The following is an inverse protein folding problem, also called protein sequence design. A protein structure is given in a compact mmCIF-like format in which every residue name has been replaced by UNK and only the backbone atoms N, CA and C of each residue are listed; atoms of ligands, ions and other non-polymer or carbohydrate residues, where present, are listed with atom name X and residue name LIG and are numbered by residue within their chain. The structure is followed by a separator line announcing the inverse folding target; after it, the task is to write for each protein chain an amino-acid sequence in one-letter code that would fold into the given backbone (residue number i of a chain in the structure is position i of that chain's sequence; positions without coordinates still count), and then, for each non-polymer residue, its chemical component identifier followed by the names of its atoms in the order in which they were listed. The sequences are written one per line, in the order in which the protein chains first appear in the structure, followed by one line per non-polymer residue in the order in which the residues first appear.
data_IF_287265219398
#
_entry.id   IF_287265219398
#
_cell.length_a   1.000
_cell.length_b   1.000
_cell.length_c   1.000
_cell.angle_alpha   90.00
_cell.angle_beta   90.00
_cell.angle_gamma   90.00
#
_symmetry.space_group_name_H-M   'P 1'
#
loop_
_entity.id
_entity.type
_entity.pdbx_description
1 polymer ?
#
# COMPACT_ATOMS: atom_id res chain seq x y z
N UNK A 1 3.89 8.43 36.45
CA UNK A 1 3.52 9.09 34.68
C UNK A 1 2.57 9.26 34.49
N UNK A 2 2.06 10.42 34.08
CA UNK A 2 0.64 10.91 33.87
C UNK A 2 0.52 10.67 32.12
N UNK A 3 -0.62 9.72 32.31
CA UNK A 3 -1.44 9.17 31.07
C UNK A 3 -2.07 10.19 29.70
N UNK A 4 -1.53 10.47 29.21
CA UNK A 4 -1.93 11.53 28.14
C UNK A 4 -2.73 11.07 27.24
N UNK A 5 -4.23 11.90 27.23
CA UNK A 5 -5.57 11.40 26.92
C UNK A 5 -5.24 11.54 25.28
N UNK A 6 -5.97 10.23 24.44
CA UNK A 6 -6.00 10.00 23.52
C UNK A 6 -7.01 11.24 22.85
N UNK A 7 -6.87 12.07 21.84
CA UNK A 7 -7.42 12.95 20.89
C UNK A 7 -8.22 12.33 20.65
N UNK A 8 -10.07 13.39 20.57
CA UNK A 8 -11.08 13.21 20.24
C UNK A 8 -11.52 12.47 18.89
N UNK A 9 -10.43 13.12 17.82
CA UNK A 9 -10.34 12.43 16.33
C UNK A 9 -10.56 11.00 16.82
N UNK A 10 -9.07 10.41 17.45
CA UNK A 10 -8.74 9.03 17.57
C UNK A 10 -9.73 8.22 18.23
N UNK A 11 -10.34 8.44 19.32
CA UNK A 11 -11.61 8.07 20.14
C UNK A 11 -12.53 7.92 18.82
N UNK A 12 -13.13 8.65 18.07
CA UNK A 12 -13.80 8.62 16.76
C UNK A 12 -13.31 7.66 15.64
N UNK A 13 -12.75 6.77 16.01
CA UNK A 13 -12.31 6.00 14.47
C UNK A 13 -12.37 4.18 14.80
N UNK A 14 -13.38 4.17 14.50
CA UNK A 14 -14.08 2.61 14.57
C UNK A 14 -13.18 1.77 14.27
N UNK A 15 -13.18 0.72 14.96
CA UNK A 15 -11.73 -0.71 14.67
C UNK A 15 -12.31 -1.04 13.48
N UNK A 16 -11.61 -1.58 12.36
CA UNK A 16 -11.58 -1.79 10.99
C UNK A 16 -12.01 -3.88 11.38
N UNK A 17 -13.18 -3.74 9.93
CA UNK A 17 -14.00 -4.74 10.31
C UNK A 17 -12.90 -6.16 10.20
N UNK A 18 -12.28 -5.73 9.26
CA UNK A 18 -11.11 -7.05 8.56
C UNK A 18 -10.27 -7.52 9.28
N UNK A 19 -9.62 -6.24 10.40
CA UNK A 19 -8.47 -6.85 11.39
C UNK A 19 -9.16 -7.17 12.76
N UNK A 20 -10.86 -6.89 12.84
CA UNK A 20 -11.30 -7.52 14.33
C UNK A 20 -11.54 -9.05 14.42
N UNK A 21 -11.93 -9.66 12.52
CA UNK A 21 -11.90 -10.77 12.37
C UNK A 21 -10.46 -11.86 12.13
N UNK A 22 -9.60 -11.23 11.90
CA UNK A 22 -8.65 -11.77 12.19
C UNK A 22 -8.11 -12.73 12.97
N UNK A 23 -7.81 -12.39 14.16
CA UNK A 23 -7.62 -13.74 15.32
C UNK A 23 -8.68 -14.72 15.55
N UNK A 24 -9.72 -14.95 14.34
CA UNK A 24 -10.86 -16.13 14.41
C UNK A 24 -10.16 -16.84 12.82
N UNK A 25 -9.68 -16.00 12.20
CA UNK A 25 -9.39 -16.28 10.89
C UNK A 25 -7.84 -17.49 11.17
N UNK A 26 -6.82 -16.66 12.36
CA UNK A 26 -5.57 -17.31 12.58
C UNK A 26 -6.18 -18.57 13.55
N UNK A 27 -7.25 -18.73 14.57
CA UNK A 27 -7.23 -19.89 15.42
C UNK A 27 -8.56 -20.80 14.48
N UNK A 28 -9.48 -20.96 13.96
CA UNK A 28 -9.68 -21.42 12.58
C UNK A 28 -8.05 -22.39 11.87
N UNK A 29 -7.37 -21.54 11.50
CA UNK A 29 -5.93 -22.37 10.48
C UNK A 29 -5.38 -23.26 11.36
N UNK A 30 -4.97 -22.76 12.78
CA UNK A 30 -4.55 -23.36 13.33
C UNK A 30 -5.11 -24.57 14.20
N UNK A 31 -6.72 -24.83 13.99
CA UNK A 31 -7.66 -26.07 13.86
C UNK A 31 -7.40 -26.89 12.79
N UNK A 32 -7.01 -26.32 11.65
CA UNK A 32 -7.01 -27.33 10.66
C UNK A 32 -8.16 -26.56 9.40
N UNK A 33 -8.90 -26.10 10.09
CA UNK A 33 -10.08 -25.33 9.05
C UNK A 33 -9.38 -24.82 7.86
N UNK A 34 -9.51 -24.73 6.48
CA UNK A 34 -9.64 -24.15 5.30
C UNK A 34 -10.14 -22.57 5.53
N UNK A 35 -9.99 -21.57 5.33
CA UNK A 35 -10.63 -20.26 4.85
C UNK A 35 -10.26 -19.52 4.21
N UNK A 36 -11.01 -19.72 2.93
CA UNK A 36 -11.76 -19.23 1.63
C UNK A 36 -11.10 -17.32 2.49
N UNK A 37 -10.39 -16.79 2.13
CA UNK A 37 -10.05 -15.06 2.02
C UNK A 37 -10.87 -14.26 1.29
N UNK A 38 -11.89 -14.37 1.08
CA UNK A 38 -12.76 -13.20 0.10
C UNK A 38 -13.13 -11.98 0.28
N UNK A 39 -11.70 -11.25 1.66
CA UNK A 39 -12.64 -10.51 2.43
C UNK A 39 -11.10 -9.31 2.22
N UNK A 40 -10.17 -9.73 1.42
CA UNK A 40 -8.55 -9.20 1.30
C UNK A 40 -8.70 -9.05 -0.32
N UNK A 41 -8.20 -7.34 -0.38
CA UNK A 41 -8.12 -7.33 -1.97
C UNK A 41 -6.50 -7.60 -2.46
N UNK A 42 -6.26 -8.49 -1.60
CA UNK A 42 -4.62 -9.17 -2.53
C UNK A 42 -4.25 -9.80 -3.28
N UNK A 43 -3.80 -9.17 -4.63
CA UNK A 43 -4.03 -9.94 -5.79
C UNK A 43 -3.15 -11.78 -5.31
N UNK A 44 -3.22 -12.69 -6.19
CA UNK A 44 -2.71 -13.44 -6.14
C UNK A 44 -2.15 -13.78 -7.67
N UNK A 45 -2.15 -12.29 -8.44
CA UNK A 45 -1.13 -12.58 -9.35
C UNK A 45 0.22 -12.18 -9.59
N UNK A 46 1.07 -12.47 -10.26
CA UNK A 46 2.55 -12.01 -10.19
C UNK A 46 2.86 -10.67 -10.05
N UNK A 47 3.50 -9.71 -9.81
CA UNK A 47 4.11 -8.68 -9.88
C UNK A 47 4.97 -8.63 -11.68
N UNK A 48 4.93 -7.95 -12.79
CA UNK A 48 6.23 -8.24 -13.49
C UNK A 48 7.50 -8.10 -13.22
N UNK A 49 7.82 -8.89 -13.96
CA UNK A 49 9.42 -9.47 -13.87
C UNK A 49 10.39 -8.33 -13.89
N UNK A 50 9.88 -7.14 -14.96
CA UNK A 50 10.37 -5.87 -14.78
C UNK A 50 10.95 -5.01 -13.40
N UNK A 51 9.58 -5.08 -12.96
CA UNK A 51 9.39 -4.45 -11.57
C UNK A 51 10.50 -4.72 -10.63
N UNK A 52 10.97 -5.77 -10.12
CA UNK A 52 12.13 -6.24 -9.19
C UNK A 52 13.14 -6.29 -10.07
N UNK A 53 13.37 -6.34 -11.82
CA UNK A 53 14.67 -6.12 -11.90
C UNK A 53 14.89 -4.39 -11.96
N UNK A 54 14.20 -3.79 -12.42
CA UNK A 54 14.61 -2.27 -11.71
C UNK A 54 14.92 -1.82 -10.94
N UNK A 55 14.21 -2.24 -9.42
CA UNK A 55 14.47 -2.05 -8.48
C UNK A 55 15.61 -3.05 -7.71
N UNK A 56 15.87 -4.04 -8.19
CA UNK A 56 17.32 -5.00 -7.59
C UNK A 56 18.29 -3.92 -8.64
N UNK A 57 18.50 -3.56 -9.46
CA UNK A 57 19.44 -2.87 -10.40
C UNK A 57 19.64 -1.11 -9.48
N UNK A 58 19.18 -0.66 -8.81
CA UNK A 58 19.67 0.68 -8.17
C UNK A 58 20.57 0.42 -7.71
N UNK A 59 21.75 1.29 -7.84
CA UNK A 59 22.81 0.87 -7.54
C UNK A 59 23.35 3.05 -6.97
N UNK A 60 22.58 4.17 -6.68
CA UNK A 60 22.94 4.61 -6.09
C UNK A 60 24.03 5.13 -5.07
N UNK A 61 24.77 5.30 -4.14
CA UNK A 61 25.24 5.33 -3.04
C UNK A 61 24.82 5.67 -2.34
N UNK A 62 23.55 6.35 -2.46
CA UNK A 62 22.68 7.45 -1.25
C UNK A 62 21.36 6.98 -1.79
N UNK A 63 20.49 7.02 -0.30
CA UNK A 63 19.00 6.70 -1.02
C UNK A 63 18.47 8.22 -0.41
N UNK A 64 18.66 9.01 -1.00
CA UNK A 64 18.02 10.55 -0.67
C UNK A 64 16.66 10.87 -0.70
N UNK A 65 16.02 11.79 -0.28
CA UNK A 65 14.69 12.04 -0.10
C UNK A 65 14.33 11.96 -1.55
N UNK A 66 13.02 12.13 -2.03
CA UNK A 66 12.77 12.37 -3.11
C UNK A 66 11.63 13.67 -3.25
N UNK A 67 12.04 14.31 -3.69
CA UNK A 67 10.99 15.98 -3.77
C UNK A 67 9.78 15.38 -3.18
N UNK A 68 8.50 16.20 -2.75
CA UNK A 68 7.69 15.76 -2.33
C UNK A 68 6.71 15.62 -3.63
N UNK A 69 6.61 16.21 -4.66
CA UNK A 69 5.66 15.84 -5.61
C UNK A 69 6.22 14.37 -6.02
N UNK A 70 7.29 13.73 -6.07
CA UNK A 70 7.67 13.02 -6.30
C UNK A 70 8.92 13.32 -7.42
N UNK A 71 10.04 11.97 -7.53
CA UNK A 71 10.89 12.00 -8.57
C UNK A 71 10.50 13.04 -10.20
N UNK A 72 10.66 13.21 -11.01
CA UNK A 72 9.95 13.79 -12.31
C UNK A 72 9.81 12.17 -13.50
N UNK A 73 10.68 11.36 -13.55
CA UNK A 73 10.29 10.75 -13.93
C UNK A 73 9.66 9.87 -13.63
N UNK A 74 8.88 9.82 -12.92
CA UNK A 74 7.64 9.05 -11.75
C UNK A 74 6.51 9.27 -11.83
N UNK A 75 6.84 11.44 -11.87
CA UNK A 75 5.37 11.97 -12.35
C UNK A 75 5.39 12.28 -14.16
N UNK A 76 5.95 12.15 -14.85
CA UNK A 76 5.89 12.24 -15.84
C UNK A 76 5.43 10.80 -16.61
N UNK A 77 6.18 9.23 -15.86
CA UNK A 77 5.31 8.09 -16.05
C UNK A 77 3.71 8.11 -16.02
N UNK A 78 3.16 8.97 -14.55
CA UNK A 78 2.04 9.09 -14.64
C UNK A 78 1.05 9.75 -15.74
N UNK A 79 1.44 10.98 -16.23
CA UNK A 79 0.83 11.93 -16.88
C UNK A 79 0.87 11.25 -18.40
N UNK A 80 1.62 10.21 -19.02
CA UNK A 80 1.64 9.74 -19.97
C UNK A 80 0.91 8.61 -20.20
N UNK A 81 0.45 7.73 -18.83
CA UNK A 81 -0.04 6.56 -18.70
C UNK A 81 -1.86 7.05 -18.64
N UNK A 82 -2.11 8.22 -17.85
CA UNK A 82 -3.73 9.07 -18.28
C UNK A 82 -3.85 9.34 -19.11
N UNK A 83 -2.60 9.90 -20.18
CA UNK A 83 -3.10 10.56 -21.48
C UNK A 83 -3.59 9.32 -22.22
N UNK A 84 -3.37 7.86 -21.95
CA UNK A 84 -4.08 7.01 -22.65
C UNK A 84 -5.60 6.48 -22.41
N UNK A 85 -6.02 7.05 -21.32
CA UNK A 85 -7.36 6.98 -21.17
C UNK A 85 -7.88 8.48 -21.38
N UNK A 86 -6.88 9.56 -22.35
CA UNK A 86 -7.66 10.65 -22.19
C UNK A 86 -7.97 11.84 -21.11
N UNK A 87 -7.25 11.41 -20.20
CA UNK A 87 -7.07 12.61 -19.12
C UNK A 87 -5.67 12.83 -19.27
N UNK A 88 -6.03 14.60 -19.29
CA UNK A 88 -4.87 15.30 -19.55
C UNK A 88 -4.36 16.00 -18.09
N UNK A 89 -3.01 15.25 -16.82
CA UNK A 89 -2.55 15.91 -16.23
C UNK A 89 -1.58 16.85 -16.40
N UNK A 90 -1.63 18.24 -15.28
CA UNK A 90 -0.65 18.84 -15.15
C UNK A 90 0.17 18.62 -14.29
N UNK A 91 1.45 18.67 -14.59
CA UNK A 91 2.36 18.05 -13.28
C UNK A 91 3.11 19.76 -12.49
N UNK A 92 3.00 20.42 -12.81
CA UNK A 92 3.34 21.52 -12.09
C UNK A 92 4.42 22.16 -12.16
#
# INVERSE_FOLDING_TARGET
MTKLPVSQRAQGVIASPIRKFLPLIQDAAKRGIHVFKLNVGDPDIEPPKQFFKVVGSYSRPTLGYAPSPGILEHTQAWQKYYRQFGVKLDIG
#
